data_IF_811870583412
#
_entry.id   IF_811870583412
#
_cell.length_a   1.000
_cell.length_b   1.000
_cell.length_c   1.000
_cell.angle_alpha   90.00
_cell.angle_beta   90.00
_cell.angle_gamma   90.00
#
_symmetry.space_group_name_H-M   'P 1'
#
loop_
_entity.id
_entity.type
_entity.pdbx_description
1 polymer ?
#
# COMPACT_ATOMS: atom_id res chain seq x y z
N UNK A 1 10.26 11.13 -6.76
CA UNK A 1 9.57 10.72 -8.64
C UNK A 1 8.30 9.60 -8.34
N UNK A 2 8.10 8.71 -8.09
CA UNK A 2 7.41 7.91 -7.70
C UNK A 2 5.90 8.25 -7.32
N UNK A 3 5.64 8.85 -6.15
CA UNK A 3 4.36 9.96 -5.38
C UNK A 3 4.14 10.89 -6.89
N UNK A 4 4.99 11.10 -7.36
CA UNK A 4 4.30 12.71 -8.23
C UNK A 4 4.13 11.51 -9.21
N UNK A 5 4.21 10.97 -9.88
CA UNK A 5 4.00 10.02 -10.97
C UNK A 5 2.04 9.73 -10.56
N UNK A 6 2.36 8.94 -9.50
CA UNK A 6 1.55 8.41 -8.72
C UNK A 6 -0.05 9.36 -8.89
N UNK A 7 0.49 10.73 -8.11
CA UNK A 7 -0.44 11.70 -8.30
C UNK A 7 -0.85 12.61 -9.85
N UNK A 8 -0.32 12.20 -10.41
CA UNK A 8 -0.12 12.81 -12.03
C UNK A 8 -0.94 11.61 -12.62
N UNK A 9 -0.86 10.65 -12.34
CA UNK A 9 -1.74 9.08 -13.39
C UNK A 9 -3.39 9.51 -12.64
N UNK A 10 -3.34 9.43 -11.05
CA UNK A 10 -4.73 9.85 -10.67
C UNK A 10 -5.32 11.05 -11.00
N UNK A 11 -4.77 12.08 -11.20
CA UNK A 11 -5.26 13.62 -11.73
C UNK A 11 -6.13 12.69 -13.31
N UNK A 12 -5.06 12.36 -14.52
CA UNK A 12 -5.47 11.90 -15.79
C UNK A 12 -6.37 11.09 -15.77
N UNK A 13 -6.38 10.03 -14.81
CA UNK A 13 -7.03 8.79 -14.89
C UNK A 13 -9.03 9.03 -14.25
N UNK A 14 -9.03 9.77 -12.98
CA UNK A 14 -9.74 10.19 -12.89
C UNK A 14 -10.35 11.71 -12.83
N UNK A 15 -9.70 12.81 -12.63
CA UNK A 15 -10.55 13.90 -13.66
C UNK A 15 -10.45 13.78 -15.03
N UNK A 16 -9.72 13.64 -15.71
CA UNK A 16 -9.66 13.87 -17.25
C UNK A 16 -10.30 12.63 -18.09
N UNK A 17 -9.97 11.69 -17.61
CA UNK A 17 -10.84 10.72 -18.30
C UNK A 17 -12.25 9.91 -17.89
N UNK A 18 -12.05 10.30 -16.72
CA UNK A 18 -13.46 9.76 -16.07
C UNK A 18 -14.33 10.95 -15.59
N UNK A 19 -13.48 12.19 -15.95
CA UNK A 19 -14.73 13.79 -15.36
C UNK A 19 -14.81 13.58 -13.93
N UNK A 20 -14.68 13.01 -12.69
CA UNK A 20 -14.64 13.20 -11.91
C UNK A 20 -14.44 14.50 -11.44
N UNK A 21 -15.34 15.12 -10.45
CA UNK A 21 -15.09 16.73 -10.25
C UNK A 21 -13.87 17.29 -9.75
N UNK A 22 -13.47 18.25 -10.02
CA UNK A 22 -12.14 19.03 -9.34
C UNK A 22 -12.64 19.10 -7.48
N UNK A 23 -13.29 19.12 -6.81
CA UNK A 23 -13.99 19.12 -5.94
C UNK A 23 -13.56 17.77 -4.96
N UNK A 24 -13.55 16.53 -5.67
CA UNK A 24 -13.47 15.10 -5.10
C UNK A 24 -11.52 15.24 -4.61
N UNK A 25 -10.57 16.19 -5.66
CA UNK A 25 -9.68 16.19 -5.80
C UNK A 25 -9.20 15.69 -4.05
N UNK A 26 -9.97 16.68 -3.11
CA UNK A 26 -9.04 16.39 -2.08
C UNK A 26 -9.20 15.23 -0.98
N UNK A 27 -10.01 14.10 -1.31
CA UNK A 27 -10.38 13.24 -0.59
C UNK A 27 -10.57 11.94 -1.78
N UNK A 28 -11.19 11.90 -2.45
CA UNK A 28 -11.34 10.69 -4.12
C UNK A 28 -9.87 10.56 -4.76
N UNK A 29 -9.56 11.57 -5.45
CA UNK A 29 -8.53 11.71 -6.24
C UNK A 29 -7.29 11.40 -5.71
N UNK A 30 -7.10 12.40 -4.37
CA UNK A 30 -5.69 11.98 -3.55
C UNK A 30 -5.76 10.58 -2.59
N UNK A 31 -6.79 9.85 -2.64
CA UNK A 31 -6.70 8.91 -1.76
C UNK A 31 -6.15 7.75 -3.04
N UNK A 32 -6.80 7.74 -3.91
CA UNK A 32 -6.78 6.83 -5.48
C UNK A 32 -4.83 7.05 -5.53
N UNK A 33 -4.24 8.10 -5.51
CA UNK A 33 -3.12 8.63 -5.96
C UNK A 33 -2.36 8.12 -4.48
N UNK A 34 -2.30 8.41 -3.32
CA UNK A 34 -1.81 7.92 -2.34
C UNK A 34 -1.66 6.05 -2.30
N UNK A 35 -2.86 5.68 -2.48
CA UNK A 35 -3.14 3.98 -2.77
C UNK A 35 -1.76 3.70 -3.53
N UNK A 36 -1.74 4.16 -4.83
CA UNK A 36 -0.91 3.60 -5.36
C UNK A 36 0.87 3.95 -5.29
N UNK A 37 1.02 5.52 -4.62
CA UNK A 37 2.38 5.56 -3.52
C UNK A 37 2.66 4.42 -2.86
N UNK A 38 1.84 4.18 -2.12
CA UNK A 38 1.95 3.08 -0.59
C UNK A 38 2.01 1.90 -1.42
N UNK A 39 1.82 1.23 -2.17
CA UNK A 39 1.74 -0.26 -2.99
C UNK A 39 3.17 0.01 -3.95
N UNK A 40 3.35 1.00 -4.79
CA UNK A 40 4.79 0.94 -5.51
C UNK A 40 6.04 1.41 -4.63
N UNK A 41 5.46 2.47 -3.51
CA UNK A 41 6.64 2.30 -2.55
C UNK A 41 7.11 0.85 -1.43
N UNK A 42 6.13 0.25 -1.60
CA UNK A 42 6.68 -0.96 -0.65
C UNK A 42 7.03 -2.44 -2.00
N UNK A 43 6.36 -2.33 -2.66
CA UNK A 43 6.72 -2.97 -4.22
C UNK A 43 8.15 -2.95 -4.35
N UNK A 44 8.63 -1.41 -4.41
CA UNK A 44 10.12 -1.31 -4.86
C UNK A 44 10.78 -1.69 -3.57
N UNK A 45 10.32 -1.51 -2.12
CA UNK A 45 11.29 -2.06 -0.83
C UNK A 45 11.96 -3.73 -1.03
N UNK A 46 10.42 -4.33 -1.75
CA UNK A 46 10.78 -5.78 -1.66
C UNK A 46 11.41 -5.93 -2.79
N UNK A 47 11.27 -5.40 -3.99
CA UNK A 47 11.94 -5.29 -5.06
C UNK A 47 13.88 -5.55 -4.81
N UNK A 48 13.93 -3.89 -4.26
CA UNK A 48 15.81 -3.92 -4.02
C UNK A 48 15.88 -5.17 -3.25
N UNK A 49 15.41 -5.66 -2.01
CA UNK A 49 15.69 -6.79 -1.34
C UNK A 49 16.15 -7.84 -2.12
N UNK A 50 14.88 -8.00 -3.15
CA UNK A 50 15.12 -9.56 -4.19
C UNK A 50 16.52 -9.28 -5.08
N UNK A 51 16.66 -8.15 -5.76
CA UNK A 51 17.17 -8.17 -6.53
C UNK A 51 18.84 -7.94 -5.68
N UNK A 52 19.30 -6.93 -4.94
CA UNK A 52 20.50 -7.65 -3.96
C UNK A 52 20.73 -8.44 -3.82
N UNK A 53 19.87 -9.48 -3.82
CA UNK A 53 20.31 -10.98 -3.69
C UNK A 53 20.77 -11.63 -4.83
N UNK A 54 20.06 -11.44 -6.11
CA UNK A 54 20.93 -11.85 -7.39
C UNK A 54 21.72 -10.63 -8.06
N UNK A 55 22.06 -9.98 -7.77
CA UNK A 55 22.52 -8.80 -8.04
C UNK A 55 23.57 -8.14 -7.31
N UNK A 56 23.98 -8.47 -6.21
CA UNK A 56 24.78 -7.62 -5.17
C UNK A 56 25.65 -6.64 -5.56
N UNK A 57 26.27 -6.55 -6.40
CA UNK A 57 27.27 -5.23 -7.42
C UNK A 57 26.78 -3.94 -7.49
N UNK A 58 25.48 -4.52 -8.09
CA UNK A 58 24.28 -3.19 -8.39
C UNK A 58 23.75 -2.42 -7.46
N UNK A 59 23.16 -3.63 -7.07
CA UNK A 59 21.96 -3.31 -5.56
C UNK A 59 22.35 -3.32 -4.20
N UNK A 60 23.26 -3.75 -3.55
CA UNK A 60 23.84 -3.33 -2.34
C UNK A 60 24.17 -2.07 -1.87
N UNK A 61 23.93 -1.17 -2.49
CA UNK A 61 24.06 0.85 -2.24
C UNK A 61 22.68 1.18 -1.68
N UNK A 62 21.51 0.27 -2.91
CA UNK A 62 20.34 0.62 -2.49
C UNK A 62 19.65 0.24 -1.42
N UNK A 63 20.50 -0.92 -0.47
CA UNK A 63 19.82 -1.35 0.74
C UNK A 63 19.64 -0.75 1.77
N UNK A 64 20.31 0.31 2.24
CA UNK A 64 19.80 1.23 3.34
C UNK A 64 18.25 1.81 2.71
N UNK A 65 18.09 2.37 1.84
CA UNK A 65 17.28 3.21 1.33
C UNK A 65 15.65 2.12 1.05
N UNK A 66 15.81 0.61 1.51
CA UNK A 66 14.56 -0.12 1.49
C UNK A 66 13.70 -0.21 2.72
N UNK A 67 14.19 0.41 3.77
CA UNK A 67 13.64 0.16 5.10
C UNK A 67 12.86 1.73 4.87
N UNK A 68 13.67 2.53 4.20
CA UNK A 68 12.52 4.30 4.16
C UNK A 68 11.76 3.84 3.31
N UNK A 69 11.64 3.10 2.01
CA UNK A 69 10.63 2.78 0.89
C UNK A 69 9.34 2.23 1.46
N UNK A 70 9.80 1.12 2.12
CA UNK A 70 8.68 0.14 3.21
C UNK A 70 7.87 0.89 3.97
N UNK A 71 8.43 2.19 5.08
CA UNK A 71 7.87 2.70 6.12
C UNK A 71 6.54 3.59 5.81
N UNK A 72 7.53 4.75 4.08
CA UNK A 72 6.90 5.27 3.54
C UNK A 72 5.54 5.05 3.14
N UNK A 73 5.93 3.58 2.46
CA UNK A 73 5.28 3.26 2.14
C UNK A 73 3.96 2.61 2.68
N UNK A 74 4.01 1.76 4.03
CA UNK A 74 3.24 1.31 5.09
C UNK A 74 2.06 3.03 5.55
N UNK A 75 2.93 4.16 5.79
CA UNK A 75 2.59 4.85 6.28
C UNK A 75 1.69 5.87 5.46
N UNK A 76 2.08 5.52 3.99
CA UNK A 76 0.89 6.08 3.03
C UNK A 76 -0.47 5.05 2.92
N UNK A 77 0.40 4.07 3.32
CA UNK A 77 -1.07 2.47 3.42
C UNK A 77 -2.18 2.88 4.49
N UNK A 78 -1.69 3.03 5.61
CA UNK A 78 -2.63 3.74 6.81
C UNK A 78 -3.19 5.01 6.64
N UNK A 79 -2.78 5.95 5.86
CA UNK A 79 -3.30 7.30 5.37
C UNK A 79 -4.64 7.02 4.39
N UNK A 80 -4.23 6.25 3.34
CA UNK A 80 -5.44 5.45 2.33
C UNK A 80 -6.10 4.81 3.37
N UNK A 81 -5.94 4.00 3.97
CA UNK A 81 -7.13 2.98 4.77
C UNK A 81 -7.93 4.17 5.54
N UNK A 82 -7.74 5.00 6.42
CA UNK A 82 -8.28 6.04 7.19
C UNK A 82 -9.10 6.62 5.82
N UNK A 83 -8.35 7.36 4.94
CA UNK A 83 -9.56 8.39 4.06
C UNK A 83 -10.63 7.38 3.30
N UNK A 84 -9.88 6.23 3.41
CA UNK A 84 -11.30 5.12 2.54
C UNK A 84 -12.39 4.48 3.31
N UNK A 85 -12.00 4.51 5.09
CA UNK A 85 -12.95 3.86 5.22
C UNK A 85 -14.03 5.07 5.85
N UNK A 86 -13.29 6.43 6.04
CA UNK A 86 -14.28 7.76 6.17
C UNK A 86 -15.34 7.86 4.45
N UNK A 87 -14.71 7.98 3.71
CA UNK A 87 -15.90 8.04 2.33
C UNK A 87 -15.89 6.68 1.76
N UNK A 88 -15.97 5.51 2.62
CA UNK A 88 -16.63 3.82 1.92
C UNK A 88 -17.62 3.74 2.24
N UNK A 89 -18.90 4.03 0.75
CA UNK A 89 -20.13 4.40 0.51
C UNK A 89 -20.36 4.19 -0.70
N UNK A 90 -21.72 3.55 -1.21
CA UNK A 90 -22.05 3.66 -2.66
C UNK A 90 -21.86 5.03 -3.56
N UNK A 91 -22.03 6.10 -2.83
CA UNK A 91 -20.90 7.42 -3.73
C UNK A 91 -19.91 7.51 -4.40
N UNK A 92 -19.12 7.36 -3.44
CA UNK A 92 -17.48 7.20 -3.74
C UNK A 92 -17.20 5.62 -4.55
N UNK A 93 -17.89 4.70 -4.14
CA UNK A 93 -17.61 3.41 -4.42
C UNK A 93 -18.59 2.00 -4.80
N UNK A 94 -19.50 3.05 -6.03
CA UNK A 94 -20.30 1.95 -6.79
C UNK A 94 -21.02 0.98 -6.81
N UNK A 95 -19.63 0.28 -7.09
CA UNK A 95 -19.25 -1.33 -7.60
C UNK A 95 -19.12 -2.44 -6.49
N UNK A 96 -18.64 -1.50 -4.98
CA UNK A 96 -18.93 -2.68 -3.64
C UNK A 96 -20.17 -2.77 -3.54
N UNK A 97 -21.27 -1.87 -3.89
CA UNK A 97 -22.62 -1.72 -2.78
C UNK A 97 -23.29 -2.17 -3.93
N UNK A 98 -24.93 -2.86 -3.31
CA UNK A 98 -26.13 -3.38 -3.86
C UNK A 98 -26.67 -1.99 -3.91
N UNK A 99 -28.03 -2.26 -4.89
CA UNK A 99 -29.04 -1.32 -4.72
C UNK A 99 -29.48 -1.07 -3.26
N UNK A 100 -29.40 -2.02 -2.64
CA UNK A 100 -29.59 -1.48 -1.30
C UNK A 100 -29.25 -1.18 -0.26
N UNK A 101 -28.01 -0.50 -0.54
CA UNK A 101 -27.35 0.09 -0.14
C UNK A 101 -26.07 -0.96 0.74
N UNK A 102 -26.54 -2.36 1.21
CA UNK A 102 -25.26 -3.50 1.40
C UNK A 102 -24.36 -3.89 1.05
N UNK A 103 -23.13 -3.89 1.37
CA UNK A 103 -21.96 -4.67 0.89
C UNK A 103 -22.52 -5.94 -0.48
N UNK A 104 -21.77 -6.17 -1.48
CA UNK A 104 -21.96 -6.79 -1.79
C UNK A 104 -20.66 -8.26 -1.74
N UNK A 105 -20.82 -9.16 -2.60
CA UNK A 105 -19.57 -10.12 -2.53
C UNK A 105 -18.13 -9.25 -2.95
N UNK A 106 -17.83 -8.42 -3.83
CA UNK A 106 -17.17 -7.71 -4.24
C UNK A 106 -16.43 -6.65 -3.16
N UNK A 107 -17.37 -6.20 -2.81
CA UNK A 107 -17.05 -5.13 -1.44
C UNK A 107 -17.04 -5.67 -0.47
N UNK A 108 -16.94 -7.16 0.06
CA UNK A 108 -17.01 -7.39 1.48
C UNK A 108 -15.34 -8.35 0.92
N UNK A 109 -14.94 -8.63 0.07
CA UNK A 109 -14.43 -9.79 -0.42
C UNK A 109 -12.69 -8.66 -0.66
N UNK A 110 -12.89 -7.39 -1.27
CA UNK A 110 -11.64 -6.58 -1.12
C UNK A 110 -11.84 -5.34 0.48
N UNK A 111 -12.69 -5.34 0.73
CA UNK A 111 -12.25 -5.10 2.55
C UNK A 111 -11.92 -5.94 3.09
N UNK A 112 -12.30 -7.59 3.37
CA UNK A 112 -11.30 -8.09 3.81
C UNK A 112 -9.97 -8.61 3.89
N UNK A 113 -9.56 -8.48 2.39
CA UNK A 113 -7.86 -7.93 1.74
C UNK A 113 -7.25 -7.33 2.16
N UNK A 114 -8.10 -5.55 2.35
CA UNK A 114 -7.51 -4.82 2.58
C UNK A 114 -6.96 -4.68 4.02
N UNK A 115 -8.14 -5.04 4.89
CA UNK A 115 -7.69 -5.32 6.50
C UNK A 115 -6.26 -6.39 6.92
N UNK A 116 -6.65 -7.67 6.17
CA UNK A 116 -5.47 -8.44 6.11
C UNK A 116 -4.35 -8.12 5.48
N UNK A 117 -4.32 -7.24 4.85
CA UNK A 117 -3.23 -6.73 4.06
C UNK A 117 -2.62 -5.48 4.69
N UNK A 118 -3.24 -4.86 5.68
CA UNK A 118 -2.76 -3.73 6.95
C UNK A 118 -2.61 -4.73 7.70
N UNK A 119 -2.67 -5.74 8.26
CA UNK A 119 -2.28 -6.45 9.50
C UNK A 119 -0.96 -6.79 9.09
N UNK A 120 -1.17 -7.43 7.94
CA UNK A 120 0.56 -8.45 7.56
C UNK A 120 1.57 -7.15 7.34
N UNK A 121 1.55 -5.79 6.81
CA UNK A 121 2.13 -5.38 6.74
C UNK A 121 2.42 -4.14 8.41
N UNK A 122 1.58 -4.44 9.01
CA UNK A 122 2.16 -3.65 10.49
C UNK A 122 3.11 -4.49 11.65
N UNK A 123 2.53 -5.80 11.19
CA UNK A 123 3.92 -6.69 11.80
C UNK A 123 5.15 -6.61 11.18
N UNK A 124 5.07 -6.07 9.84
CA UNK A 124 6.43 -6.16 9.17
C UNK A 124 7.19 -4.47 9.77
N UNK A 125 6.17 -3.66 9.68
CA UNK A 125 6.92 -2.15 10.17
C UNK A 125 7.09 -2.35 11.24
N UNK A 126 6.28 -2.65 12.18
CA UNK A 126 6.44 -2.82 13.58
C UNK A 126 8.00 -3.76 14.04
N UNK A 127 8.29 -5.15 13.18
CA UNK A 127 9.42 -5.57 13.16
C UNK A 127 10.59 -5.03 12.72
N UNK A 128 10.27 -4.24 11.55
CA UNK A 128 11.36 -2.85 11.40
C UNK A 128 12.24 -2.13 12.43
N UNK A 129 11.62 -1.52 13.62
CA UNK A 129 12.23 -0.81 14.72
C UNK A 129 13.31 -1.77 15.48
N UNK A 130 14.82 -0.87 15.76
CA UNK A 130 15.79 -1.16 16.09
C UNK A 130 15.71 -2.51 17.40
N UNK A 131 15.41 -1.59 18.65
CA UNK A 131 15.03 -2.46 19.49
C UNK A 131 13.91 -3.58 19.14
N UNK A 132 13.09 -3.96 18.49
CA UNK A 132 12.54 -5.09 18.39
C UNK A 132 13.56 -6.29 17.19
N UNK A 133 14.10 -5.31 16.36
CA UNK A 133 14.84 -6.33 15.60
C UNK A 133 16.53 -6.90 16.43
N UNK A 134 16.68 -6.36 16.97
CA UNK A 134 18.25 -6.89 18.08
C UNK A 134 17.03 -8.11 19.04
N UNK A 135 16.28 -7.49 19.68
CA UNK A 135 15.54 -8.61 20.22
C UNK A 135 15.27 -9.81 19.80
N UNK A 136 14.56 -9.98 18.37
CA UNK A 136 13.83 -10.93 18.01
C UNK A 136 16.03 -11.74 16.90
N UNK A 137 16.45 -11.15 16.88
CA UNK A 137 17.86 -11.55 15.87
C UNK A 137 17.44 -12.04 14.73
N UNK A 138 18.22 -11.96 14.14
CA UNK A 138 17.96 -11.72 12.49
C UNK A 138 17.18 -12.98 11.80
N UNK A 139 17.65 -14.38 12.21
CA UNK A 139 16.66 -15.38 11.79
C UNK A 139 15.28 -15.60 11.74
N UNK A 140 14.52 -14.86 13.38
CA UNK A 140 13.57 -15.13 13.45
C UNK A 140 13.07 -13.45 12.57
N UNK A 141 13.57 -12.34 12.75
CA UNK A 141 13.32 -11.16 12.21
C UNK A 141 12.73 -11.02 10.71
N UNK A 142 13.88 -11.80 9.48
CA UNK A 142 13.51 -12.72 8.44
C UNK A 142 12.50 -13.26 8.27
N UNK A 143 11.80 -14.46 9.14
CA UNK A 143 10.24 -14.70 8.99
C UNK A 143 9.33 -13.69 8.96
N UNK A 144 9.86 -12.56 10.08
CA UNK A 144 8.67 -11.99 9.66
C UNK A 144 8.38 -10.89 8.64
N UNK A 145 9.98 -10.44 8.05
CA UNK A 145 9.75 -9.87 6.79
C UNK A 145 9.32 -10.63 5.39
N UNK A 146 9.27 -11.55 5.59
CA UNK A 146 8.46 -12.34 4.62
C UNK A 146 7.00 -12.58 4.43
N UNK A 147 6.38 -11.64 5.48
CA UNK A 147 5.13 -11.58 5.59
C UNK A 147 4.62 -10.13 4.84
N UNK A 148 5.52 -9.96 4.66
CA UNK A 148 5.47 -8.56 3.56
C UNK A 148 4.90 -8.82 2.37
N UNK A 149 5.54 -9.69 1.51
CA UNK A 149 4.94 -10.27 0.09
C UNK A 149 3.45 -11.13 0.12
N UNK A 150 3.26 -11.97 0.92
CA UNK A 150 1.65 -12.19 1.38
C UNK A 150 0.80 -11.12 1.54
N UNK A 151 1.21 -9.51 1.99
CA UNK A 151 0.41 -8.47 2.25
C UNK A 151 0.31 -7.76 0.98
N UNK A 152 1.48 -8.10 0.03
CA UNK A 152 1.37 -7.64 -1.56
C UNK A 152 0.62 -8.75 -2.20
N UNK A 153 0.42 -9.36 -1.97
CA UNK A 153 0.10 -10.29 -2.94
C UNK A 153 -1.54 -10.05 -2.25
N UNK A 154 -1.92 -9.93 -0.87
CA UNK A 154 -3.47 -9.64 -0.39
C UNK A 154 -3.96 -7.95 -1.07
N UNK A 155 -2.98 -7.19 -1.45
CA UNK A 155 -3.72 -6.04 -2.05
C UNK A 155 -3.88 -5.72 -3.40
N UNK A 156 -4.07 -7.36 -4.27
CA UNK A 156 -4.37 -7.44 -5.96
C UNK A 156 -5.19 -7.93 -5.70
N UNK A 157 -6.07 -8.66 -4.97
CA UNK A 157 -7.31 -9.20 -4.46
C UNK A 157 -8.30 -8.17 -4.04
#
# INVERSE_FOLDING_TARGET
>A
MLIASAFLYAIIRYHIIKGVAWSEFPLFISNKAISLSAVALIAVSYAVGSLASFWPRLFERTLPARKFFGLLGFGLAVVHGVISLLIFNSTYYPKFFEASGKLNLLGETSLLFGVISMALFSVVAITSGPSIYESLGYARWRKFQHLGYWGLLATAG
#
